data_IF_076225656819
#
_entry.id   IF_076225656819
#
_cell.length_a   1.000
_cell.length_b   1.000
_cell.length_c   1.000
_cell.angle_alpha   90.00
_cell.angle_beta   90.00
_cell.angle_gamma   90.00
#
_symmetry.space_group_name_H-M   'P 1'
#
loop_
_entity.id
_entity.type
_entity.pdbx_description
1 polymer ?
#
# COMPACT_ATOMS: atom_id res chain seq x y z
N UNK A 1 -9.81 -34.22 -30.34
CA UNK A 1 -10.47 -33.05 -29.02
C UNK A 1 -9.06 -32.20 -28.37
N UNK A 2 -9.02 -30.96 -28.71
CA UNK A 2 -8.22 -30.30 -28.04
C UNK A 2 -8.54 -28.83 -27.39
N UNK A 3 -8.58 -28.64 -25.90
CA UNK A 3 -8.66 -27.57 -25.24
C UNK A 3 -7.79 -26.93 -25.23
N UNK A 4 -7.61 -26.00 -25.69
CA UNK A 4 -7.04 -24.88 -25.36
C UNK A 4 -7.53 -24.05 -24.14
N UNK A 5 -6.68 -24.59 -22.63
CA UNK A 5 -6.89 -24.10 -21.71
C UNK A 5 -5.54 -22.68 -21.66
N UNK A 6 -6.62 -21.30 -21.50
CA UNK A 6 -6.11 -20.04 -21.29
C UNK A 6 -5.75 -20.00 -19.86
N UNK A 7 -4.62 -20.35 -19.68
CA UNK A 7 -4.05 -20.20 -17.92
C UNK A 7 -4.39 -18.39 -17.44
N UNK A 8 -5.30 -18.14 -16.81
CA UNK A 8 -5.31 -16.81 -16.39
C UNK A 8 -4.04 -16.75 -14.98
N UNK A 9 -2.72 -16.39 -15.77
CA UNK A 9 -2.15 -15.73 -14.48
C UNK A 9 -2.75 -14.29 -14.26
N UNK A 10 -2.74 -14.20 -12.94
CA UNK A 10 -3.46 -13.48 -11.72
C UNK A 10 -2.32 -12.59 -11.43
N UNK A 11 -1.38 -11.34 -11.82
CA UNK A 11 -0.59 -10.93 -11.23
C UNK A 11 -0.93 -11.21 -9.82
N UNK A 12 0.34 -11.81 -9.14
CA UNK A 12 0.81 -12.03 -7.71
C UNK A 12 1.94 -10.67 -7.74
N UNK A 13 0.90 -9.56 -7.78
CA UNK A 13 2.15 -8.44 -6.84
C UNK A 13 2.49 -9.18 -5.43
N UNK A 14 3.65 -10.05 -5.72
CA UNK A 14 4.21 -10.53 -3.99
C UNK A 14 4.11 -9.25 -3.30
N UNK A 15 2.93 -8.86 -2.47
CA UNK A 15 3.30 -8.81 -1.07
C UNK A 15 3.73 -10.15 -0.03
N UNK A 16 4.95 -9.87 0.16
CA UNK A 16 5.68 -10.98 0.92
C UNK A 16 5.65 -10.70 2.35
N UNK A 17 5.43 -9.25 2.79
CA UNK A 17 5.08 -9.24 4.54
C UNK A 17 3.44 -8.18 4.19
N UNK A 18 3.17 -8.49 5.48
CA UNK A 18 1.71 -7.42 5.97
C UNK A 18 2.39 -7.16 7.60
N UNK A 19 1.99 -5.90 7.77
CA UNK A 19 2.13 -4.92 9.17
C UNK A 19 0.62 -4.25 9.24
N UNK A 20 -0.10 -4.80 10.21
CA UNK A 20 -1.04 -3.90 10.39
C UNK A 20 -0.28 -2.88 11.24
N UNK A 21 -0.85 -1.75 11.34
CA UNK A 21 -0.01 -0.33 12.10
C UNK A 21 -0.74 -0.04 12.90
N UNK A 22 -0.16 -0.05 14.24
CA UNK A 22 -1.01 0.62 15.05
C UNK A 22 -0.36 1.71 15.64
N UNK A 23 -1.08 3.05 16.25
CA UNK A 23 -0.19 4.41 16.30
C UNK A 23 -0.43 4.02 18.03
N UNK A 24 0.39 4.54 18.58
CA UNK A 24 0.61 4.59 20.14
C UNK A 24 -0.58 5.05 20.67
N UNK A 25 -1.03 4.85 21.95
CA UNK A 25 -2.38 5.83 22.38
C UNK A 25 -1.98 7.38 22.13
N UNK A 26 -2.79 8.19 21.96
CA UNK A 26 -2.94 9.76 22.07
C UNK A 26 -1.80 9.72 20.75
N UNK A 27 -1.66 9.09 20.03
CA UNK A 27 -0.82 9.61 18.95
C UNK A 27 -1.47 9.23 17.63
N UNK A 28 -1.18 10.11 16.55
CA UNK A 28 -1.49 10.34 14.99
C UNK A 28 -0.98 9.67 13.83
N UNK A 29 0.43 9.15 14.01
CA UNK A 29 1.03 8.08 13.10
C UNK A 29 2.38 7.57 14.24
N UNK A 30 2.89 6.88 13.06
CA UNK A 30 4.22 6.06 13.67
C UNK A 30 4.62 5.92 12.52
N UNK A 31 6.22 6.29 12.44
CA UNK A 31 7.44 5.75 11.82
C UNK A 31 7.31 4.07 11.46
N UNK A 32 7.80 3.93 10.50
CA UNK A 32 8.56 2.53 10.66
C UNK A 32 9.51 2.25 9.18
N UNK A 33 10.44 1.34 9.36
CA UNK A 33 11.44 0.90 8.65
C UNK A 33 11.28 -0.19 7.93
N UNK A 34 11.90 -0.72 7.13
CA UNK A 34 11.62 -1.99 6.26
C UNK A 34 12.56 -2.17 5.42
N UNK A 35 12.97 -3.30 4.71
CA UNK A 35 13.38 -3.89 3.60
C UNK A 35 12.84 -4.85 2.87
N UNK A 36 12.88 -4.88 0.96
CA UNK A 36 12.55 -5.77 0.50
C UNK A 36 13.39 -5.69 -1.01
N UNK A 37 13.72 -6.96 -1.63
CA UNK A 37 14.73 -7.30 -2.71
C UNK A 37 14.28 -7.82 -3.48
N UNK A 38 14.59 -7.55 -5.04
CA UNK A 38 13.66 -8.27 -5.95
C UNK A 38 12.49 -7.32 -6.05
N UNK A 39 11.90 -8.72 -6.07
CA UNK A 39 10.18 -8.87 -6.72
C UNK A 39 9.37 -8.53 -4.99
N UNK A 40 10.07 -8.68 -3.93
CA UNK A 40 9.51 -8.63 -2.72
C UNK A 40 8.96 -7.29 -2.46
N UNK A 41 7.55 -7.53 -1.68
CA UNK A 41 7.02 -6.44 -1.54
C UNK A 41 6.17 -6.25 0.58
N UNK A 42 6.16 -5.06 0.39
CA UNK A 42 5.99 -5.23 2.28
C UNK A 42 4.31 -3.88 1.99
N UNK A 43 3.24 -4.67 2.41
CA UNK A 43 1.84 -4.23 3.11
C UNK A 43 1.65 -3.26 4.13
N UNK A 44 1.52 -2.39 4.46
CA UNK A 44 1.32 -1.56 5.87
C UNK A 44 -0.41 -1.38 5.39
N UNK A 45 -0.96 -2.29 6.42
CA UNK A 45 -2.51 -1.62 6.66
C UNK A 45 -2.90 -0.88 8.20
N UNK A 46 -3.31 0.05 7.56
CA UNK A 46 -4.18 0.95 8.08
C UNK A 46 -5.25 1.36 8.80
N UNK A 47 -6.12 1.01 9.95
CA UNK A 47 -7.36 1.05 9.82
C UNK A 47 -7.34 2.58 10.01
N UNK A 48 -8.30 3.19 8.98
CA UNK A 48 -9.08 4.57 9.59
C UNK A 48 -10.40 4.98 8.43
N UNK A 49 -11.01 5.88 9.37
CA UNK A 49 -12.58 6.17 9.02
C UNK A 49 -12.32 7.41 7.82
N UNK A 50 -13.59 7.28 7.36
CA UNK A 50 -14.33 8.18 5.65
C UNK A 50 -13.73 9.22 6.65
N UNK A 51 -13.78 10.38 6.01
CA UNK A 51 -12.99 11.90 6.40
C UNK A 51 -11.72 12.24 7.37
N UNK A 52 -11.16 11.53 7.79
CA UNK A 52 -9.73 11.53 8.14
C UNK A 52 -8.94 11.94 7.21
N UNK A 53 -8.02 12.25 7.82
CA UNK A 53 -6.80 13.39 7.09
C UNK A 53 -5.88 12.00 6.55
N UNK A 54 -5.17 10.99 5.65
CA UNK A 54 -3.92 10.01 5.61
C UNK A 54 -2.82 11.08 5.19
N UNK A 55 -1.63 11.02 5.87
CA UNK A 55 -0.43 11.57 5.31
C UNK A 55 0.76 10.18 5.38
N UNK A 56 1.35 9.77 4.02
CA UNK A 56 2.29 8.79 3.98
C UNK A 56 3.47 9.66 3.29
N UNK A 57 4.51 9.81 3.75
CA UNK A 57 5.95 10.13 3.54
C UNK A 57 6.72 8.86 3.33
N UNK A 58 7.24 8.90 2.51
CA UNK A 58 8.47 7.89 1.74
C UNK A 58 9.45 8.25 1.71
N UNK A 59 10.62 7.67 2.18
CA UNK A 59 11.75 7.76 1.84
C UNK A 59 13.13 6.50 1.68
N UNK A 60 12.70 6.28 0.39
CA UNK A 60 13.57 4.70 0.16
C UNK A 60 14.92 5.34 -0.48
N UNK A 61 15.63 4.35 -0.01
CA UNK A 61 17.27 4.37 -0.14
C UNK A 61 17.57 4.18 -1.46
N UNK A 62 16.04 3.41 -2.54
CA UNK A 62 16.36 3.22 -4.01
C UNK A 62 15.08 4.22 -4.86
N UNK A 63 15.53 4.59 -6.08
CA UNK A 63 14.64 5.53 -6.75
C UNK A 63 14.12 4.90 -7.39
N UNK A 64 13.94 3.81 -7.29
CA UNK A 64 13.22 2.38 -8.42
C UNK A 64 12.16 1.44 -7.13
N UNK A 65 12.35 2.38 -6.03
CA UNK A 65 11.12 1.47 -5.24
C UNK A 65 10.30 2.73 -4.72
N UNK A 66 8.74 2.79 -5.00
CA UNK A 66 7.89 3.34 -5.20
C UNK A 66 7.00 2.84 -4.14
N UNK A 67 5.70 3.84 -3.76
CA UNK A 67 4.32 3.31 -2.53
C UNK A 67 3.05 3.24 -3.71
N UNK A 68 2.16 2.43 -3.16
CA UNK A 68 0.45 3.14 -3.53
C UNK A 68 0.03 3.06 -2.18
N UNK A 69 -1.40 3.58 -2.30
CA UNK A 69 -2.07 3.44 -1.47
C UNK A 69 -3.31 3.06 -1.57
N UNK A 70 -3.88 2.13 -1.11
CA UNK A 70 -5.22 1.85 -1.59
C UNK A 70 -6.27 1.72 -0.57
N UNK A 71 -7.61 1.98 -1.42
CA UNK A 71 -8.79 1.79 -0.28
C UNK A 71 -9.23 0.68 0.26
N UNK A 72 -10.16 0.89 1.06
CA UNK A 72 -10.49 -0.49 1.44
C UNK A 72 -11.40 -1.46 0.50
N UNK A 73 -11.25 -2.91 0.71
CA UNK A 73 -11.74 -3.57 -0.56
C UNK A 73 -11.03 -3.32 -1.90
N UNK A 74 -10.49 -2.75 -1.94
CA UNK A 74 -10.42 -2.12 -4.01
C UNK A 74 -8.70 -2.62 -4.02
N UNK A 75 -8.76 -3.10 -5.31
CA UNK A 75 -7.42 -3.41 -5.87
C UNK A 75 -7.12 -2.13 -6.83
N UNK A 76 -8.02 -0.95 -7.27
CA UNK A 76 -7.53 0.44 -7.68
C UNK A 76 -6.78 1.47 -6.72
N UNK A 77 -5.63 1.98 -6.85
CA UNK A 77 -4.65 2.92 -5.91
C UNK A 77 -5.46 3.95 -6.44
N UNK A 78 -5.51 4.91 -4.66
CA UNK A 78 -5.94 6.54 -5.33
C UNK A 78 -5.23 6.99 -5.08
N UNK A 79 -3.45 6.49 -5.12
CA UNK A 79 -2.00 7.08 -5.05
C UNK A 79 -1.29 5.59 -5.44
N UNK A 80 -0.67 6.56 -6.76
CA UNK A 80 0.55 5.61 -7.26
C UNK A 80 2.12 6.74 -7.25
N UNK A 81 2.82 6.24 -6.30
CA UNK A 81 3.91 6.54 -6.56
C UNK A 81 5.05 6.63 -7.39
N UNK A 82 4.96 5.50 -8.41
CA UNK A 82 6.08 5.68 -9.51
C UNK A 82 5.90 6.78 -10.87
N UNK A 83 4.45 7.61 -10.48
CA UNK A 83 3.86 8.49 -10.96
C UNK A 83 3.69 9.73 -10.32
N UNK A 84 3.73 9.83 -8.85
CA UNK A 84 3.30 10.80 -8.09
C UNK A 84 4.23 11.30 -7.21
N UNK A 85 5.03 10.50 -7.10
CA UNK A 85 6.38 10.56 -6.23
C UNK A 85 6.20 10.09 -4.95
N UNK A 86 6.83 10.56 -4.10
CA UNK A 86 7.18 10.25 -2.46
C UNK A 86 6.14 10.42 -1.79
N UNK A 87 5.02 11.32 -1.22
CA UNK A 87 4.29 11.85 -0.85
C UNK A 87 2.70 12.03 -1.52
N UNK A 88 2.05 11.18 -0.06
CA UNK A 88 0.74 11.62 -0.06
C UNK A 88 0.18 11.98 0.93
N UNK A 89 -0.98 12.94 0.67
CA UNK A 89 -1.99 13.51 1.62
C UNK A 89 -3.34 13.43 0.87
N UNK A 90 -4.11 13.43 1.86
CA UNK A 90 -5.83 13.45 1.25
C UNK A 90 -7.09 12.93 2.54
N UNK A 91 -7.88 13.26 1.92
CA UNK A 91 -9.14 12.96 2.76
C UNK A 91 -9.51 11.26 2.22
N UNK A 92 -9.64 10.51 3.49
CA UNK A 92 -10.48 9.51 3.18
C UNK A 92 -11.77 8.99 2.51
N UNK A 93 -11.88 8.24 1.35
CA UNK A 93 -13.70 8.62 1.13
C UNK A 93 -13.98 7.49 1.81
N UNK A 94 -13.41 6.33 2.27
CA UNK A 94 -14.46 5.64 3.03
C UNK A 94 -13.43 4.88 4.37
N UNK A 95 -14.14 4.40 4.98
CA UNK A 95 -14.23 3.96 6.43
C UNK A 95 -13.19 2.39 5.97
N UNK A 96 -12.42 1.92 6.82
CA UNK A 96 -11.98 0.54 6.81
C UNK A 96 -10.37 0.62 6.90
N UNK A 97 -9.77 -0.91 6.35
CA UNK A 97 -8.57 -0.83 6.11
C UNK A 97 -8.14 -0.55 4.84
N UNK A 98 -6.93 0.58 5.05
CA UNK A 98 -6.64 0.95 3.85
C UNK A 98 -5.31 0.45 3.47
N UNK A 99 -4.40 0.50 2.53
CA UNK A 99 -3.17 -0.49 2.08
C UNK A 99 -2.04 0.50 1.77
N UNK A 100 -1.35 0.42 2.74
CA UNK A 100 0.08 1.42 2.16
C UNK A 100 1.45 0.13 1.16
N UNK A 101 1.00 0.24 0.15
CA UNK A 101 1.86 -1.11 -0.62
C UNK A 101 3.44 -0.53 -1.17
N UNK A 102 4.30 -1.06 -0.88
CA UNK A 102 5.75 -0.64 -0.86
C UNK A 102 6.31 -1.81 -1.84
#
# INVERSE_FOLDING_TARGET
MTVLALGLSAPAGAVDQTHVVKFKAGATSATLKGAIKGHDGIKYILGASQGQAMSVQFSPDNRSCYFNVLPPGSAEAIFIGSVSGNEFTGNLAASGDHAVQI
#
